data_IF_189686879045
#
_entry.id   IF_189686879045
#
_cell.length_a   1.000
_cell.length_b   1.000
_cell.length_c   1.000
_cell.angle_alpha   90.00
_cell.angle_beta   90.00
_cell.angle_gamma   90.00
#
_symmetry.space_group_name_H-M   'P 1'
#
loop_
_entity.id
_entity.type
_entity.pdbx_description
1 polymer ?
#
# COMPACT_ATOMS: atom_id res chain seq x y z
N UNK A 1 -12.11 8.51 6.04
CA UNK A 1 -10.96 8.10 5.75
C UNK A 1 -9.70 8.47 4.75
N UNK A 2 -8.46 8.74 5.12
CA UNK A 2 -7.25 9.19 3.98
C UNK A 2 -6.36 8.01 4.01
N UNK A 3 -5.87 7.97 2.70
CA UNK A 3 -4.31 7.21 2.74
C UNK A 3 -3.79 8.33 2.42
N UNK A 4 -2.36 7.43 3.12
CA UNK A 4 -1.09 8.20 3.24
C UNK A 4 -0.36 8.09 1.61
N UNK A 5 0.19 9.16 1.29
CA UNK A 5 1.00 9.13 0.15
C UNK A 5 2.46 9.51 0.72
N UNK A 6 3.17 8.43 0.20
CA UNK A 6 5.03 8.71 0.75
C UNK A 6 5.49 8.56 -0.49
N UNK A 7 6.97 9.11 -0.26
CA UNK A 7 8.27 8.40 -1.65
C UNK A 7 8.37 7.13 -1.16
N UNK A 8 8.86 6.04 -2.48
CA UNK A 8 8.86 4.92 -2.46
C UNK A 8 10.54 4.94 -2.07
N UNK A 9 11.54 5.46 -1.73
CA UNK A 9 12.34 5.66 -1.05
C UNK A 9 12.32 5.68 0.51
N UNK A 10 11.60 6.42 1.41
CA UNK A 10 10.76 6.25 2.75
C UNK A 10 10.23 5.22 3.30
N UNK A 11 9.91 4.45 2.82
CA UNK A 11 9.71 3.04 3.42
C UNK A 11 11.08 1.79 3.06
N UNK A 12 10.63 0.68 4.00
CA UNK A 12 11.49 -0.42 4.37
C UNK A 12 10.96 -1.51 3.34
N UNK A 13 11.15 -1.84 1.97
CA UNK A 13 10.40 -2.90 1.37
C UNK A 13 11.37 -3.89 1.92
N UNK A 14 10.26 -5.04 1.70
CA UNK A 14 11.18 -6.39 2.03
C UNK A 14 10.11 -7.61 1.34
N UNK A 15 10.44 -8.74 1.28
CA UNK A 15 9.91 -9.92 0.76
C UNK A 15 9.52 -11.27 1.52
N UNK A 16 8.10 -11.71 1.81
CA UNK A 16 7.58 -12.87 2.76
C UNK A 16 7.07 -13.85 1.78
N UNK A 17 6.71 -14.81 3.03
CA UNK A 17 6.29 -15.98 2.32
C UNK A 17 4.75 -15.96 2.86
N UNK A 18 3.71 -16.08 1.50
CA UNK A 18 2.17 -16.18 2.14
C UNK A 18 1.81 -16.62 0.89
N UNK A 19 1.45 -18.06 0.69
CA UNK A 19 0.74 -18.91 -0.63
C UNK A 19 1.61 -18.54 -1.50
N UNK A 20 3.31 -18.31 -1.79
CA UNK A 20 3.91 -17.74 -2.24
C UNK A 20 4.69 -16.48 -2.15
N UNK A 21 5.71 -16.14 -2.43
CA UNK A 21 6.63 -15.15 -2.53
C UNK A 21 5.85 -14.03 -2.46
N UNK A 22 5.41 -12.50 -1.73
CA UNK A 22 4.93 -11.79 -2.00
C UNK A 22 6.28 -10.13 -1.31
N UNK A 23 4.83 -9.28 -1.92
CA UNK A 23 6.52 -8.00 -1.20
C UNK A 23 5.96 -7.26 -0.41
N UNK A 24 6.43 -6.94 1.04
CA UNK A 24 5.61 -6.12 1.51
C UNK A 24 6.90 -5.00 1.84
N UNK A 25 5.83 -4.03 2.89
CA UNK A 25 6.74 -2.50 2.87
C UNK A 25 6.47 -2.29 4.50
N UNK A 26 7.43 -1.47 5.19
CA UNK A 26 7.28 -1.25 6.50
C UNK A 26 7.21 0.14 6.24
N UNK A 27 6.42 1.00 7.21
CA UNK A 27 5.97 2.37 6.85
C UNK A 27 5.85 2.89 8.54
N UNK A 28 6.11 4.15 9.28
CA UNK A 28 6.45 4.37 10.49
C UNK A 28 5.40 3.50 11.50
N UNK A 29 5.78 2.30 11.96
CA UNK A 29 5.58 1.06 12.46
C UNK A 29 4.09 -0.22 12.02
N UNK A 30 3.65 0.40 10.92
CA UNK A 30 3.06 -0.36 10.14
C UNK A 30 3.39 -1.33 9.00
N UNK A 31 3.23 -2.25 9.19
CA UNK A 31 3.72 -3.23 7.91
C UNK A 31 2.35 -3.83 6.76
N UNK A 32 2.85 -3.33 5.53
CA UNK A 32 2.00 -3.12 4.43
C UNK A 32 2.44 -4.49 3.42
N UNK A 33 1.09 -4.82 2.66
CA UNK A 33 1.35 -6.08 1.97
C UNK A 33 0.86 -5.38 0.03
N UNK A 34 2.13 -5.47 -0.99
CA UNK A 34 1.62 -5.07 -2.20
C UNK A 34 0.39 -5.18 -2.74
N UNK A 35 -0.57 -4.48 -3.26
CA UNK A 35 -1.70 -4.88 -4.04
C UNK A 35 -1.24 -4.36 -5.65
N UNK A 36 -1.06 -3.35 -5.71
CA UNK A 36 -1.07 -3.09 -7.46
C UNK A 36 0.31 -2.19 -7.56
N UNK A 37 0.42 -1.49 -9.09
CA UNK A 37 1.41 -0.66 -9.15
C UNK A 37 0.87 -0.45 -10.57
N UNK A 38 0.66 0.81 -10.70
CA UNK A 38 -0.38 1.57 -11.55
C UNK A 38 0.50 3.09 -12.13
N UNK A 39 0.92 3.09 -13.50
CA UNK A 39 1.49 4.56 -14.43
C UNK A 39 1.08 5.27 -13.69
N UNK A 40 2.16 6.57 -13.44
CA UNK A 40 2.21 7.95 -13.08
C UNK A 40 0.96 8.52 -14.05
N UNK A 41 0.90 8.50 -15.39
CA UNK A 41 -0.10 8.69 -16.54
C UNK A 41 -1.36 8.58 -15.76
N UNK A 42 -1.85 7.31 -14.92
CA UNK A 42 -2.81 6.60 -14.27
C UNK A 42 -3.31 7.04 -12.91
N UNK A 43 -2.51 8.10 -12.29
CA UNK A 43 -3.08 8.45 -10.99
C UNK A 43 -4.41 7.89 -10.22
N UNK A 44 -5.22 8.01 -10.78
CA UNK A 44 -6.98 8.39 -10.35
C UNK A 44 -7.38 7.06 -10.59
N UNK A 45 -6.47 5.90 -10.79
CA UNK A 45 -6.59 4.72 -10.87
C UNK A 45 -6.50 4.00 -9.18
N UNK A 46 -4.41 4.45 -9.14
CA UNK A 46 -3.88 3.87 -7.89
C UNK A 46 -5.28 4.60 -7.06
N UNK A 47 -5.42 5.96 -6.92
CA UNK A 47 -6.73 6.79 -6.15
C UNK A 47 -8.05 5.76 -5.85
N UNK A 48 -8.78 5.69 -7.19
CA UNK A 48 -10.03 5.00 -6.98
C UNK A 48 -9.93 3.54 -6.24
N UNK A 49 -8.68 2.73 -6.83
CA UNK A 49 -8.29 1.42 -5.61
C UNK A 49 -8.40 1.77 -4.28
N UNK A 50 -7.36 2.92 -4.00
CA UNK A 50 -7.00 3.16 -2.76
C UNK A 50 -8.47 2.98 -1.57
N UNK A 51 -9.57 4.11 -2.33
CA UNK A 51 -10.94 4.43 -1.97
C UNK A 51 -11.33 3.12 -1.64
N UNK A 52 -11.70 2.38 -3.10
CA UNK A 52 -12.33 0.88 -2.69
C UNK A 52 -12.17 0.45 -1.31
N UNK A 53 -10.21 0.04 -1.04
CA UNK A 53 -9.83 -0.77 0.09
C UNK A 53 -10.00 0.07 1.20
N UNK A 54 -10.38 1.45 1.57
CA UNK A 54 -10.38 2.04 2.20
C UNK A 54 -12.30 1.96 2.73
N UNK A 55 -12.77 1.99 1.75
CA UNK A 55 -14.38 1.87 1.74
C UNK A 55 -15.08 0.58 2.39
N UNK A 56 -13.31 -0.65 2.31
CA UNK A 56 -13.63 -2.06 2.76
C UNK A 56 -13.17 -2.16 3.98
N UNK A 57 -12.93 -0.70 4.84
CA UNK A 57 -12.50 -0.85 6.28
C UNK A 57 -10.81 -1.16 6.57
N UNK A 58 -10.62 -1.37 5.35
CA UNK A 58 -8.68 -1.06 5.07
C UNK A 58 -8.28 -0.23 5.51
N UNK A 59 -6.96 -0.29 5.73
CA UNK A 59 -5.63 1.10 5.82
C UNK A 59 -5.00 0.54 4.77
N UNK A 60 -4.82 1.92 3.68
CA UNK A 60 -3.80 2.09 2.53
C UNK A 60 -2.59 3.14 3.15
N UNK A 61 -1.90 2.15 2.38
CA UNK A 61 -0.69 3.60 1.89
C UNK A 61 -0.50 3.71 0.16
N UNK A 62 0.02 4.59 0.00
CA UNK A 62 0.61 4.85 -1.90
C UNK A 62 1.87 4.98 -1.54
N UNK A 63 3.02 4.35 -2.52
CA UNK A 63 4.11 4.84 -2.91
C UNK A 63 4.02 5.37 -4.19
N UNK A 64 5.23 6.53 -3.88
CA UNK A 64 5.19 6.96 -5.21
C UNK A 64 6.95 6.98 -6.05
N UNK A 65 7.24 6.37 -7.22
CA UNK A 65 8.73 6.55 -7.05
C UNK A 65 8.37 6.79 -9.02
N UNK A 66 9.67 7.17 -9.81
CA UNK A 66 9.37 7.35 -11.38
C UNK A 66 8.84 6.27 -11.88
N UNK A 67 8.55 5.02 -11.63
CA UNK A 67 7.85 4.04 -12.14
C UNK A 67 6.43 4.73 -12.14
N UNK A 68 5.72 4.88 -10.92
CA UNK A 68 4.40 5.45 -10.75
C UNK A 68 3.81 4.96 -9.11
N UNK A 69 3.17 4.98 -9.19
CA UNK A 69 2.21 4.51 -7.66
C UNK A 69 1.92 3.48 -7.61
N UNK A 70 2.36 2.46 -6.27
CA UNK A 70 2.33 1.61 -5.42
C UNK A 70 1.01 1.25 -4.63
N UNK A 71 0.22 0.74 -4.37
CA UNK A 71 -0.95 0.69 -3.47
C UNK A 71 -0.40 -0.51 -2.60
N UNK A 72 -0.80 -0.36 -1.25
CA UNK A 72 -0.66 -0.90 -0.53
C UNK A 72 -1.94 -1.15 0.85
N UNK A 73 -1.83 -1.97 1.00
CA UNK A 73 -2.74 -2.53 2.07
C UNK A 73 -2.02 -2.95 3.45
N UNK A 74 -2.64 -2.37 4.65
CA UNK A 74 -1.89 -3.22 5.80
C UNK A 74 -2.31 -4.14 6.84
N UNK A 75 -1.08 -4.78 6.67
CA UNK A 75 -1.52 -6.31 7.34
C UNK A 75 -1.87 -6.58 8.50
N UNK A 76 -1.55 -5.27 9.24
CA UNK A 76 -1.90 -5.14 10.39
C UNK A 76 -3.31 -4.28 10.57
N UNK A 77 -4.72 -5.44 10.84
CA UNK A 77 -6.12 -4.64 11.14
C UNK A 77 -5.87 -5.26 12.50
N UNK A 78 -5.17 -4.58 13.61
CA UNK A 78 -5.85 -4.60 14.76
C UNK A 78 -6.65 -3.88 15.11
N UNK A 79 -8.16 -4.88 15.17
CA UNK A 79 -9.24 -4.84 15.79
C UNK A 79 -8.67 -5.03 17.17
N UNK A 80 -8.88 -3.64 17.80
CA UNK A 80 -8.70 -4.12 19.47
C UNK A 80 -10.21 -4.43 19.99
N UNK A 81 -9.68 -5.75 20.26
CA UNK A 81 -11.81 -6.76 20.22
C UNK A 81 -12.33 -6.20 21.74
#
# INVERSE_FOLDING_TARGET
MRFILVRDNDVQKFCYWENGICQGMQYANDFYKYVATVCESNRLEAYSLSNELLESGETVCLTISEEGYSVWRCLRQFQEI
#
